data_IF_250076835724
#
_entry.id   IF_250076835724
#
_cell.length_a   1.000
_cell.length_b   1.000
_cell.length_c   1.000
_cell.angle_alpha   90.00
_cell.angle_beta   90.00
_cell.angle_gamma   90.00
#
_symmetry.space_group_name_H-M   'P 1'
#
loop_
_entity.id
_entity.type
_entity.pdbx_description
1 polymer ?
#
# COMPACT_ATOMS: atom_id res chain seq x y z
N UNK A 1 -24.42 0.87 -16.65
CA UNK A 1 -23.25 1.83 -16.96
C UNK A 1 -22.20 1.40 -17.23
N UNK A 2 -21.65 2.38 -18.19
CA UNK A 2 -20.19 2.00 -18.62
C UNK A 2 -18.68 1.96 -17.53
N UNK A 3 -17.74 1.42 -18.23
CA UNK A 3 -16.78 1.50 -16.97
C UNK A 3 -16.10 3.04 -16.62
N UNK A 4 -15.90 3.91 -18.31
CA UNK A 4 -15.58 4.73 -17.45
C UNK A 4 -16.24 6.10 -16.42
N UNK A 5 -17.40 6.08 -16.48
CA UNK A 5 -18.55 6.31 -15.63
C UNK A 5 -18.56 5.81 -14.18
N UNK A 6 -17.93 4.40 -14.49
CA UNK A 6 -18.44 3.50 -13.33
C UNK A 6 -16.73 4.46 -11.89
N UNK A 7 -15.86 4.13 -12.55
CA UNK A 7 -14.58 5.01 -12.35
C UNK A 7 -14.90 6.09 -11.60
N UNK A 8 -15.40 7.05 -12.13
CA UNK A 8 -15.33 8.40 -11.49
C UNK A 8 -16.86 8.30 -10.38
N UNK A 9 -17.84 7.89 -10.54
CA UNK A 9 -18.66 7.27 -9.25
C UNK A 9 -18.64 6.55 -8.50
N UNK A 10 -17.94 5.32 -8.27
CA UNK A 10 -17.37 4.53 -7.63
C UNK A 10 -16.18 4.14 -6.71
N UNK A 11 -15.66 5.99 -6.28
CA UNK A 11 -14.55 5.84 -5.58
C UNK A 11 -14.68 5.60 -4.68
N UNK A 12 -13.76 4.72 -3.35
CA UNK A 12 -12.37 4.93 -3.87
C UNK A 12 -11.69 3.47 -4.89
N UNK A 13 -13.27 2.66 -5.31
CA UNK A 13 -12.70 1.80 -5.95
C UNK A 13 -11.85 2.16 -7.32
N UNK A 14 -11.11 1.47 -7.22
CA UNK A 14 -9.95 1.76 -8.63
C UNK A 14 -10.00 1.11 -9.81
N UNK A 15 -9.97 1.64 -11.15
CA UNK A 15 -10.41 0.72 -12.56
C UNK A 15 -9.89 -0.45 -12.37
N UNK A 16 -8.34 -0.77 -11.38
CA UNK A 16 -8.11 -2.16 -11.32
C UNK A 16 -9.13 -2.59 -10.90
N UNK A 17 -9.65 -2.35 -9.38
CA UNK A 17 -10.55 -3.06 -8.86
C UNK A 17 -11.85 -3.52 -9.88
N UNK A 18 -12.14 -2.49 -10.14
CA UNK A 18 -13.71 -2.57 -11.39
C UNK A 18 -13.08 -3.61 -12.32
N UNK A 19 -12.36 -3.53 -12.81
CA UNK A 19 -11.40 -4.72 -14.06
C UNK A 19 -11.48 -6.03 -13.50
N UNK A 20 -11.14 -6.59 -11.92
CA UNK A 20 -10.66 -7.51 -11.38
C UNK A 20 -12.22 -7.83 -11.04
N UNK A 21 -13.03 -7.11 -10.61
CA UNK A 21 -14.50 -7.47 -10.48
C UNK A 21 -15.44 -8.54 -11.63
N UNK A 22 -14.74 -7.62 -12.87
CA UNK A 22 -15.59 -7.96 -13.85
C UNK A 22 -15.21 -9.01 -14.59
N UNK A 23 -13.77 -9.21 -14.55
CA UNK A 23 -12.63 -10.46 -15.20
C UNK A 23 -12.59 -11.77 -14.07
N UNK A 24 -13.95 -11.15 -12.91
CA UNK A 24 -13.85 -12.73 -11.75
C UNK A 24 -15.60 -13.06 -11.99
N UNK A 25 -16.30 -11.96 -12.46
CA UNK A 25 -17.82 -12.07 -13.17
C UNK A 25 -18.23 -11.77 -11.68
N UNK A 26 -18.14 -11.16 -10.99
CA UNK A 26 -18.81 -10.18 -9.70
C UNK A 26 -19.76 -9.33 -10.10
N UNK A 27 -19.28 -8.60 -11.60
CA UNK A 27 -19.81 -7.42 -11.82
C UNK A 27 -20.15 -7.68 -13.61
N UNK A 28 -20.96 -7.22 -14.12
CA UNK A 28 -20.82 -6.98 -15.57
C UNK A 28 -20.60 -5.20 -16.18
N UNK A 29 -19.68 -5.35 -17.35
CA UNK A 29 -20.17 -4.16 -17.59
C UNK A 29 -20.99 -4.52 -19.11
N UNK A 30 -22.15 -3.27 -19.63
CA UNK A 30 -22.47 -2.11 -18.85
C UNK A 30 -23.09 -3.05 -17.21
N UNK A 31 -23.05 -2.54 -16.06
CA UNK A 31 -23.25 -1.93 -14.65
C UNK A 31 -24.69 -2.80 -15.19
N UNK A 32 -25.49 -3.58 -14.49
CA UNK A 32 -26.85 -3.49 -13.75
C UNK A 32 -26.94 -2.77 -12.48
N UNK A 33 -28.10 -2.67 -11.96
CA UNK A 33 -28.69 -1.42 -11.30
C UNK A 33 -27.97 -2.62 -9.48
N UNK A 34 -28.22 -3.84 -9.97
CA UNK A 34 -27.28 -5.21 -8.83
C UNK A 34 -26.32 -4.40 -8.31
N UNK A 35 -25.61 -4.79 -9.73
CA UNK A 35 -24.09 -4.04 -9.77
C UNK A 35 -23.86 -2.88 -8.88
N UNK A 36 -24.69 -2.03 -9.32
CA UNK A 36 -24.29 -0.55 -8.51
C UNK A 36 -24.96 -0.38 -7.21
N UNK A 37 -25.81 -1.22 -6.93
CA UNK A 37 -26.21 -1.21 -5.30
C UNK A 37 -24.93 -1.91 -4.96
N UNK A 38 -24.02 -3.33 -5.44
CA UNK A 38 -22.80 -4.18 -4.76
C UNK A 38 -21.89 -3.46 -4.85
N UNK A 39 -21.47 -2.48 -5.53
CA UNK A 39 -20.63 -1.55 -5.97
C UNK A 39 -20.60 -0.51 -4.73
N UNK A 40 -21.86 -0.01 -4.61
CA UNK A 40 -22.30 1.19 -3.32
C UNK A 40 -21.98 0.53 -2.02
N UNK A 41 -22.25 -0.56 -2.12
CA UNK A 41 -21.68 -0.96 -0.57
C UNK A 41 -20.74 -1.32 -0.13
N UNK A 42 -20.04 -1.83 -1.34
CA UNK A 42 -18.03 -2.27 -1.01
C UNK A 42 -17.90 -0.61 -1.17
N UNK A 43 -17.85 0.42 -1.74
CA UNK A 43 -17.55 1.79 -1.17
C UNK A 43 -17.63 1.89 0.21
N UNK A 44 -19.02 1.72 0.54
CA UNK A 44 -19.12 2.08 2.03
C UNK A 44 -18.19 1.26 2.94
N UNK A 45 -17.92 0.02 2.80
CA UNK A 45 -17.26 -0.87 3.22
C UNK A 45 -15.72 -0.64 3.34
N UNK A 46 -15.33 0.04 2.19
CA UNK A 46 -13.72 0.06 1.96
C UNK A 46 -12.82 1.45 2.00
N UNK A 47 -14.59 2.52 2.30
CA UNK A 47 -14.09 3.86 3.23
C UNK A 47 -14.27 4.01 4.57
N UNK A 48 -15.02 2.90 4.99
CA UNK A 48 -14.97 2.49 6.96
C UNK A 48 -13.87 2.27 7.84
N UNK A 49 -13.28 2.93 8.39
CA UNK A 49 -12.46 2.52 9.30
C UNK A 49 -12.59 1.53 10.39
N UNK A 50 -13.50 0.91 10.32
CA UNK A 50 -13.90 -0.11 11.75
C UNK A 50 -13.82 -1.41 10.59
N UNK A 51 -14.36 -1.54 9.90
CA UNK A 51 -14.24 -2.99 8.86
C UNK A 51 -12.72 -2.77 7.93
N UNK A 52 -12.19 -1.86 7.78
CA UNK A 52 -11.08 -1.60 7.23
C UNK A 52 -9.96 -2.01 8.53
N UNK A 53 -10.36 -2.01 9.54
CA UNK A 53 -9.56 -2.45 10.61
C UNK A 53 -9.77 -3.92 11.18
N UNK A 54 -11.02 -4.25 10.68
CA UNK A 54 -11.21 -5.84 10.86
C UNK A 54 -10.48 -6.25 10.34
N UNK A 55 -10.70 -6.46 8.56
CA UNK A 55 -9.94 -6.71 7.72
C UNK A 55 -8.60 -7.23 7.92
N UNK A 56 -8.01 -6.23 8.19
CA UNK A 56 -6.31 -5.89 8.93
C UNK A 56 -5.85 -6.54 10.42
N UNK A 57 -6.76 -7.00 11.14
CA UNK A 57 -6.43 -7.42 12.13
C UNK A 57 -5.50 -8.63 12.22
N UNK A 58 -5.93 -9.73 11.58
CA UNK A 58 -4.86 -11.31 11.24
C UNK A 58 -3.52 -10.65 11.26
N UNK A 59 -3.25 -9.26 10.79
CA UNK A 59 -1.77 -8.62 10.82
C UNK A 59 -0.78 -7.94 12.00
N UNK A 60 0.19 -8.52 11.91
CA UNK A 60 0.75 -7.76 13.20
C UNK A 60 0.81 -6.32 13.39
N UNK A 61 0.75 -5.99 13.94
CA UNK A 61 0.51 -4.30 14.15
C UNK A 61 1.92 -3.15 13.06
N UNK A 62 2.50 -3.59 13.41
CA UNK A 62 3.87 -2.76 12.52
C UNK A 62 3.91 -3.17 11.30
N UNK A 63 3.47 -3.99 10.61
CA UNK A 63 2.79 -4.77 9.02
C UNK A 63 1.57 -4.28 8.41
N UNK A 64 0.60 -3.87 9.36
CA UNK A 64 -0.70 -2.79 9.46
C UNK A 64 0.02 -1.20 8.86
N UNK A 65 0.84 -0.92 9.51
CA UNK A 65 1.27 0.38 9.90
C UNK A 65 2.16 0.40 8.47
N UNK A 66 2.86 -0.45 7.71
CA UNK A 66 3.15 -0.36 6.48
C UNK A 66 2.81 -0.47 5.54
N UNK A 67 1.61 -1.33 5.67
CA UNK A 67 0.45 -1.53 4.94
C UNK A 67 -0.29 0.04 4.59
N UNK A 68 -0.65 0.48 5.50
CA UNK A 68 -1.81 1.63 5.05
C UNK A 68 -0.75 2.97 4.77
N UNK A 69 0.74 3.06 5.41
CA UNK A 69 1.75 4.27 4.89
C UNK A 69 1.77 3.95 3.02
N UNK A 70 2.30 2.61 3.11
CA UNK A 70 2.97 2.59 1.62
C UNK A 70 1.62 1.28 1.12
N UNK A 71 0.19 1.54 0.76
CA UNK A 71 -0.13 0.67 0.07
C UNK A 71 -0.03 0.49 -1.44
N UNK A 72 0.47 0.86 -2.28
CA UNK A 72 1.28 0.71 -3.23
C UNK A 72 2.85 -0.23 -3.26
N UNK A 73 3.37 -0.66 -2.07
CA UNK A 73 4.50 -1.70 -1.80
C UNK A 73 3.70 -3.29 -1.89
N UNK A 74 4.19 -3.85 -2.69
CA UNK A 74 3.95 -5.55 -2.96
C UNK A 74 5.19 -6.27 -1.52
N UNK A 75 5.00 -7.33 -1.63
CA UNK A 75 5.42 -8.23 -0.83
C UNK A 75 7.45 -8.18 -0.60
N UNK A 76 7.63 -7.95 -1.78
CA UNK A 76 9.14 -7.61 -1.81
C UNK A 76 9.34 -6.17 -1.27
N UNK A 77 8.89 -5.17 -2.17
CA UNK A 77 9.20 -3.63 -1.54
C UNK A 77 8.77 -3.56 0.32
N UNK A 78 7.99 -4.39 0.61
CA UNK A 78 8.05 -4.05 2.30
C UNK A 78 8.77 -4.94 2.75
N UNK A 79 9.76 -6.47 2.15
CA UNK A 79 10.56 -7.04 2.99
C UNK A 79 12.12 -5.78 2.35
N UNK A 80 12.25 -5.27 1.94
CA UNK A 80 12.70 -3.94 1.37
C UNK A 80 13.11 -3.12 2.62
N UNK A 81 11.69 -2.66 2.62
CA UNK A 81 11.57 -1.09 3.46
C UNK A 81 11.97 -1.95 5.09
N UNK A 82 11.72 -3.25 5.13
CA UNK A 82 11.44 -3.74 6.86
C UNK A 82 13.56 -4.13 6.69
N UNK A 83 14.43 -4.48 5.77
CA UNK A 83 16.00 -4.54 5.93
C UNK A 83 16.26 -3.41 6.34
N UNK A 84 15.77 -2.18 5.29
CA UNK A 84 16.32 -0.94 5.90
C UNK A 84 15.72 0.16 7.01
N UNK A 85 14.93 -0.37 7.12
CA UNK A 85 14.30 0.41 8.17
C UNK A 85 14.80 -0.32 10.03
N UNK A 86 15.35 -1.81 9.82
CA UNK A 86 15.68 -2.41 10.89
C UNK A 86 17.66 -2.57 11.15
N UNK A 87 18.26 -1.49 10.26
CA UNK A 87 19.49 -1.32 10.18
C UNK A 87 20.13 -1.05 11.71
N UNK A 88 20.63 -0.82 11.98
CA UNK A 88 21.65 -1.05 13.18
C UNK A 88 21.99 0.66 13.04
N UNK A 89 22.32 1.56 14.19
CA UNK A 89 22.87 2.63 13.75
C UNK A 89 23.96 2.87 13.29
N UNK A 90 24.46 3.65 12.42
CA UNK A 90 25.75 3.25 11.54
C UNK A 90 26.11 2.17 10.48
N UNK A 91 25.01 0.87 10.89
CA UNK A 91 25.36 0.38 9.66
C UNK A 91 24.66 1.03 8.11
N UNK A 92 25.39 -0.10 7.07
CA UNK A 92 24.76 0.74 5.29
C UNK A 92 24.78 -0.89 4.71
N UNK A 93 23.40 -0.71 4.28
CA UNK A 93 23.35 -1.75 3.27
C UNK A 93 23.35 -1.02 1.58
N UNK A 94 24.00 -1.82 0.87
CA UNK A 94 24.15 -1.48 -0.53
C UNK A 94 22.88 -2.06 -1.16
N UNK A 95 22.60 -1.27 -2.14
CA UNK A 95 21.43 -1.93 -2.73
C UNK A 95 21.64 -2.80 -3.34
N UNK A 96 23.24 -3.14 -4.04
CA UNK A 96 23.68 -4.62 -4.33
C UNK A 96 23.76 -5.52 -3.56
N UNK A 97 23.70 -5.68 -2.46
CA UNK A 97 23.67 -6.37 -1.21
C UNK A 97 22.37 -6.69 -0.59
N UNK A 98 21.40 -6.02 -1.03
CA UNK A 98 20.04 -6.03 -1.08
C UNK A 98 19.30 -6.82 -2.24
N UNK A 99 19.72 -6.34 -3.53
CA UNK A 99 19.03 -7.31 -4.57
C UNK A 99 20.02 -8.50 -4.54
N UNK A 100 21.11 -8.82 -4.12
CA UNK A 100 21.04 -10.09 -4.00
C UNK A 100 20.59 -10.75 -2.87
N UNK A 101 20.01 -10.11 -1.57
CA UNK A 101 19.02 -10.81 -0.66
C UNK A 101 17.53 -11.19 -0.86
N UNK A 102 17.11 -10.04 -1.97
CA UNK A 102 16.18 -10.61 -2.89
C UNK A 102 15.87 -11.69 -4.06
N UNK A 103 17.11 -11.73 -4.46
CA UNK A 103 17.35 -12.82 -5.77
C UNK A 103 17.72 -14.49 -4.71
N UNK A 104 17.95 -14.68 -3.31
CA UNK A 104 18.15 -15.81 -2.35
C UNK A 104 16.78 -16.15 -1.91
N UNK A 105 16.07 -14.94 -1.40
CA UNK A 105 14.72 -15.10 -0.83
C UNK A 105 13.37 -15.26 -1.29
N UNK A 106 13.33 -14.83 -2.64
CA UNK A 106 12.54 -14.82 -3.58
C UNK A 106 12.74 -15.35 -4.97
N UNK A 107 13.78 -15.88 -4.91
CA UNK A 107 14.17 -16.55 -6.62
C UNK A 107 14.13 -15.61 -7.76
N UNK A 108 13.73 -14.44 -7.68
CA UNK A 108 13.85 -13.42 -8.49
C UNK A 108 14.74 -12.03 -8.53
N UNK A 109 15.44 -11.94 -9.90
CA UNK A 109 15.76 -10.41 -9.87
C UNK A 109 14.77 -9.16 -9.88
N UNK A 110 15.28 -8.04 -9.22
CA UNK A 110 14.66 -7.15 -8.78
C UNK A 110 15.16 -5.80 -9.30
N UNK A 111 14.41 -5.04 -9.62
CA UNK A 111 15.16 -4.15 -10.71
C UNK A 111 15.84 -3.22 -9.50
N UNK A 112 17.37 -2.81 -9.52
CA UNK A 112 18.18 -1.86 -8.91
C UNK A 112 17.32 -0.79 -8.37
N UNK A 113 16.85 0.41 -9.81
CA UNK A 113 15.97 1.18 -9.66
C UNK A 113 14.62 1.34 -8.71
N UNK A 114 14.04 0.16 -8.55
CA UNK A 114 12.63 -0.18 -7.04
C UNK A 114 13.56 -0.34 -5.84
N UNK A 115 14.47 -0.94 -5.78
CA UNK A 115 15.29 -0.80 -4.69
C UNK A 115 15.95 0.60 -3.77
N UNK A 116 16.11 1.16 -5.20
CA UNK A 116 16.71 2.53 -4.36
C UNK A 116 15.89 3.38 -4.26
N UNK A 117 14.43 3.52 -4.68
CA UNK A 117 12.83 4.04 -4.44
C UNK A 117 12.38 3.86 -3.19
N UNK A 118 12.79 2.72 -2.70
CA UNK A 118 12.18 2.03 -1.31
C UNK A 118 13.23 2.07 0.03
N UNK A 119 14.52 2.63 -0.57
CA UNK A 119 15.54 2.41 0.43
C UNK A 119 15.33 4.36 0.67
N UNK A 120 14.81 4.98 -0.03
CA UNK A 120 14.79 6.53 -0.16
C UNK A 120 13.60 6.77 0.94
N UNK A 121 12.52 6.33 1.10
CA UNK A 121 11.30 6.18 1.95
C UNK A 121 12.07 5.47 3.13
N UNK A 122 12.68 4.39 2.92
CA UNK A 122 12.96 4.13 4.64
C UNK A 122 13.94 4.56 5.37
N UNK A 123 14.86 5.56 4.47
CA UNK A 123 15.99 6.51 5.21
C UNK A 123 15.32 8.48 5.78
N UNK A 124 13.99 8.33 4.94
CA UNK A 124 13.07 9.76 5.10
C UNK A 124 12.33 8.74 6.11
N UNK A 125 11.83 7.96 6.69
CA UNK A 125 11.15 7.40 8.07
C UNK A 125 12.31 7.52 9.21
N UNK A 126 13.32 6.92 9.12
CA UNK A 126 14.61 6.81 10.11
C UNK A 126 14.93 8.23 10.18
N UNK A 127 14.61 9.53 9.21
CA UNK A 127 15.09 10.83 9.97
C UNK A 127 13.93 11.17 10.67
N UNK A 128 12.48 11.30 10.18
CA UNK A 128 11.55 11.58 10.99
C UNK A 128 11.54 10.91 12.67
N UNK A 129 12.00 9.40 12.65
CA UNK A 129 11.96 8.83 13.90
C UNK A 129 12.92 8.98 14.86
N UNK A 130 14.09 10.11 14.61
CA UNK A 130 14.95 10.45 15.16
C UNK A 130 14.10 11.53 16.42
N UNK A 131 13.01 12.26 16.17
CA UNK A 131 11.97 13.21 17.12
C UNK A 131 11.42 12.26 17.86
N UNK A 132 11.11 10.75 17.72
CA UNK A 132 10.19 10.27 18.11
C UNK A 132 10.05 9.10 18.27
N UNK A 133 9.45 8.23 18.97
CA UNK A 133 9.13 6.55 18.61
C UNK A 133 8.59 6.03 17.15
N UNK A 134 9.55 4.76 16.68
CA UNK A 134 9.30 4.64 15.31
C UNK A 134 7.93 3.56 14.93
N UNK A 135 6.97 3.65 16.24
CA UNK A 135 5.88 3.33 15.58
C UNK A 135 4.73 4.26 15.89
N UNK A 136 5.29 5.48 16.09
CA UNK A 136 4.39 6.84 16.27
C UNK A 136 4.49 7.35 14.69
N UNK A 137 5.69 6.85 14.42
CA UNK A 137 6.15 8.15 12.86
C UNK A 137 5.30 6.88 12.15
N UNK A 138 5.41 6.00 11.92
CA UNK A 138 4.85 4.85 10.82
C UNK A 138 3.22 5.34 10.80
N UNK A 139 2.63 5.35 12.01
CA UNK A 139 1.33 6.00 12.57
C UNK A 139 0.75 6.95 12.12
N UNK A 140 1.82 7.95 12.97
CA UNK A 140 1.42 9.44 11.75
C UNK A 140 1.45 9.46 10.67
N UNK A 141 2.50 8.62 9.78
CA UNK A 141 2.47 8.53 8.42
C UNK A 141 1.43 8.09 7.24
N UNK A 142 1.07 6.72 7.80
CA UNK A 142 -0.27 6.63 7.80
C UNK A 142 -1.60 7.37 7.72
N UNK A 143 -1.39 8.37 8.95
CA UNK A 143 -2.50 9.46 9.05
C UNK A 143 -2.28 10.61 7.89
N UNK A 144 -1.08 10.79 7.61
CA UNK A 144 -0.43 11.83 7.05
C UNK A 144 -0.97 11.75 5.26
N UNK A 145 -0.62 10.36 4.93
CA UNK A 145 -0.79 9.96 3.39
C UNK A 145 -2.26 9.90 3.40
N UNK A 146 -3.37 9.67 4.53
CA UNK A 146 -4.59 9.94 4.40
C UNK A 146 -4.79 10.91 3.78
N UNK A 147 -4.36 12.13 4.33
CA UNK A 147 -4.53 13.33 4.43
C UNK A 147 -3.97 13.96 2.75
N UNK A 148 -3.26 13.25 2.09
CA UNK A 148 -2.88 13.61 0.77
C UNK A 148 -4.20 13.60 -0.81
N UNK A 149 -4.88 13.78 -0.03
CA UNK A 149 -5.93 14.01 -1.37
C UNK A 149 -5.83 15.75 -1.59
N UNK A 150 -5.27 16.84 -0.75
CA UNK A 150 -4.87 18.62 -1.33
C UNK A 150 -3.75 18.24 -1.46
N UNK A 151 -2.60 17.42 -2.43
CA UNK A 151 -1.62 18.19 -2.46
C UNK A 151 -1.08 18.61 -4.18
N UNK A 152 -1.70 17.77 -4.68
CA UNK A 152 -2.08 18.13 -6.34
C UNK A 152 -3.23 18.74 -6.96
N UNK A 153 -3.10 20.41 -6.67
CA UNK A 153 -3.64 21.23 -7.52
C UNK A 153 -2.65 21.75 -8.10
#
# INVERSE_FOLDING_TARGET
>A
MELNTAITKFKPLSQKVLRRLADDSIIEFPLTDSDQMLLSGLCRIWTDEWYVAQMNKTFKPDKRAVMLAFPNFGKIERYILSNYLNLKPGAKLRSRDMANRIRQHFKVEYPQFKIHRVRQAAYNLRRYSRSGSRKHTLIQLAILEGSHDNFWT
#
